data_IF_062047190203
#
_entry.id   IF_062047190203
#
_cell.length_a   1.000
_cell.length_b   1.000
_cell.length_c   1.000
_cell.angle_alpha   90.00
_cell.angle_beta   90.00
_cell.angle_gamma   90.00
#
_symmetry.space_group_name_H-M   'P 1'
#
loop_
_entity.id
_entity.type
_entity.pdbx_description
1 polymer ?
#
# COMPACT_ATOMS: atom_id res chain seq x y z
N UNK A 1 9.87 -3.03 -10.26
CA UNK A 1 8.57 -2.37 -8.91
C UNK A 1 9.12 -1.97 -8.01
N UNK A 2 8.91 -0.80 -7.37
CA UNK A 2 10.28 -0.31 -6.04
C UNK A 2 9.17 0.08 -5.14
N UNK A 3 9.83 0.55 -4.16
CA UNK A 3 9.55 1.10 -2.43
C UNK A 3 8.73 2.21 -3.22
N UNK A 4 7.36 2.47 -2.87
CA UNK A 4 5.99 3.12 -3.32
C UNK A 4 5.38 3.21 -4.13
N UNK A 5 5.93 2.12 -4.93
CA UNK A 5 4.94 1.29 -6.36
C UNK A 5 3.39 0.85 -6.11
N UNK A 6 2.53 1.46 -6.17
CA UNK A 6 0.79 0.77 -5.90
C UNK A 6 0.74 -0.05 -7.27
N UNK A 7 0.60 -1.47 -6.41
CA UNK A 7 0.57 -2.81 -7.91
C UNK A 7 -1.05 -3.65 -6.95
N UNK A 8 -1.34 -4.27 -8.10
CA UNK A 8 -2.16 -4.92 -7.93
C UNK A 8 -2.01 -6.53 -7.72
N UNK A 9 -2.79 -6.93 -7.00
CA UNK A 9 -2.61 -8.66 -6.60
C UNK A 9 -3.82 -9.05 -6.26
N UNK A 10 -4.25 -10.60 -6.96
CA UNK A 10 -5.25 -11.40 -6.44
C UNK A 10 -4.95 -11.81 -5.13
N UNK A 11 -5.72 -11.61 -4.37
CA UNK A 11 -6.78 -12.69 -3.15
C UNK A 11 -7.22 -13.34 -3.28
N UNK A 12 -6.16 -14.72 -2.68
CA UNK A 12 -6.71 -15.86 -2.79
C UNK A 12 -7.49 -16.63 -2.58
N UNK A 13 -8.38 -15.62 -0.88
CA UNK A 13 -9.46 -15.60 -0.06
C UNK A 13 -11.05 -15.75 -1.01
N UNK A 14 -10.69 -14.72 -2.06
CA UNK A 14 -11.68 -14.72 -2.61
C UNK A 14 -12.35 -15.15 -3.97
N UNK A 15 -13.23 -16.24 -3.86
CA UNK A 15 -14.19 -17.13 -5.04
C UNK A 15 -13.96 -16.25 -6.27
N UNK A 16 -13.80 -14.82 -6.11
CA UNK A 16 -14.37 -14.13 -7.08
C UNK A 16 -12.76 -13.61 -8.51
N UNK A 17 -11.47 -13.96 -7.33
CA UNK A 17 -10.38 -13.21 -7.84
C UNK A 17 -9.99 -11.99 -7.90
N UNK A 18 -10.67 -11.10 -7.09
CA UNK A 18 -10.48 -9.85 -7.24
C UNK A 18 -9.02 -9.04 -7.11
N UNK A 19 -8.53 -7.88 -8.02
CA UNK A 19 -7.80 -8.21 -7.84
C UNK A 19 -7.43 -6.53 -6.98
N UNK A 20 -6.17 -6.52 -6.24
CA UNK A 20 -6.33 -5.63 -4.96
C UNK A 20 -5.80 -4.67 -4.91
N UNK A 21 -5.25 -3.47 -5.04
CA UNK A 21 -4.36 -2.60 -4.68
C UNK A 21 -3.73 -2.62 -3.36
N UNK A 22 -2.55 -2.62 -3.66
CA UNK A 22 -1.63 -2.60 -2.18
C UNK A 22 -0.38 -1.59 -2.68
N UNK A 23 0.30 -1.23 -1.72
CA UNK A 23 1.75 -0.03 -1.26
C UNK A 23 2.89 -1.07 -1.33
N UNK A 24 3.73 -1.30 -2.17
CA UNK A 24 4.92 -1.43 -2.02
C UNK A 24 5.60 -0.69 -0.77
N UNK A 25 6.24 -0.97 0.48
CA UNK A 25 6.48 -0.51 1.54
C UNK A 25 8.30 -0.65 1.21
N UNK A 26 8.76 -2.10 1.18
CA UNK A 26 10.35 -2.30 1.21
C UNK A 26 10.53 -3.36 0.01
N UNK A 27 11.19 -3.37 -0.27
CA UNK A 27 11.96 -4.37 -1.40
C UNK A 27 13.11 -5.32 -0.03
N UNK A 28 12.61 -6.10 -0.02
CA UNK A 28 13.19 -6.98 1.05
C UNK A 28 14.42 -7.63 0.50
N UNK A 29 15.20 -7.74 1.06
CA UNK A 29 16.94 -8.50 0.68
C UNK A 29 16.70 -9.36 0.51
N UNK A 30 17.45 -9.99 -0.36
CA UNK A 30 18.03 -11.44 -1.12
C UNK A 30 17.13 -12.23 -2.03
N UNK A 31 15.72 -12.70 -1.86
CA UNK A 31 15.28 -12.52 -2.42
C UNK A 31 14.33 -11.76 -2.89
N UNK A 32 14.28 -10.29 -3.00
CA UNK A 32 13.35 -9.13 -3.60
C UNK A 32 11.84 -9.22 -3.50
N UNK A 33 11.57 -10.19 -2.42
CA UNK A 33 10.11 -9.65 -1.97
C UNK A 33 9.71 -8.86 -1.87
N UNK A 34 8.26 -8.35 -1.90
CA UNK A 34 7.92 -7.23 -1.84
C UNK A 34 6.90 -6.77 -0.47
N UNK A 35 7.47 -6.25 1.20
CA UNK A 35 6.57 -6.02 1.79
C UNK A 35 5.68 -4.38 1.19
N UNK A 36 4.33 -5.22 1.71
CA UNK A 36 3.53 -4.43 1.10
C UNK A 36 2.53 -4.11 2.39
N UNK A 37 1.25 -3.23 2.08
CA UNK A 37 0.24 -2.58 3.12
C UNK A 37 -0.65 -2.70 1.94
N UNK A 38 -2.09 -2.94 2.53
CA UNK A 38 -3.25 -3.32 2.02
C UNK A 38 -3.95 -1.37 1.80
N UNK A 39 -4.83 -1.42 0.50
CA UNK A 39 -5.38 0.03 -0.27
C UNK A 39 -6.53 -0.54 0.20
N UNK A 40 -7.08 0.46 0.52
CA UNK A 40 -8.64 0.26 1.04
C UNK A 40 -9.52 1.56 0.59
N UNK A 41 -10.76 1.14 0.08
CA UNK A 41 -11.38 2.41 -0.16
C UNK A 41 -12.12 2.71 1.24
N UNK A 42 -12.33 1.96 2.10
CA UNK A 42 -13.23 1.64 3.02
C UNK A 42 -12.54 2.89 4.32
N UNK A 43 -12.88 3.86 4.20
CA UNK A 43 -12.16 4.84 5.42
C UNK A 43 -12.18 4.66 6.57
N UNK A 44 -13.56 4.13 6.99
CA UNK A 44 -13.65 4.11 8.27
C UNK A 44 -13.07 2.56 9.16
N UNK A 45 -11.85 2.35 8.35
CA UNK A 45 -10.60 1.27 8.62
C UNK A 45 -9.43 1.47 9.16
N UNK A 46 -9.39 3.59 8.94
CA UNK A 46 -8.29 4.17 9.49
C UNK A 46 -7.59 3.92 10.77
N UNK A 47 -6.57 3.80 10.93
CA UNK A 47 -6.15 4.20 12.49
C UNK A 47 -5.62 5.61 12.84
N UNK A 48 -5.97 6.39 13.56
CA UNK A 48 -5.51 7.65 13.67
C UNK A 48 -4.22 8.02 14.07
N UNK A 49 -3.77 8.87 13.55
CA UNK A 49 -1.99 8.76 13.46
C UNK A 49 -1.45 7.60 13.39
N UNK A 50 -1.34 6.43 12.41
CA UNK A 50 -0.94 5.51 12.26
C UNK A 50 -0.98 5.39 10.48
N UNK A 51 -2.21 4.78 10.27
CA UNK A 51 -2.67 4.97 8.33
C UNK A 51 -2.46 6.49 8.03
N UNK A 52 -2.66 6.36 6.47
CA UNK A 52 -2.91 7.69 6.06
C UNK A 52 -3.54 7.73 4.66
N UNK A 53 -4.89 8.50 5.05
CA UNK A 53 -6.09 8.44 4.36
C UNK A 53 -5.19 9.39 3.25
N UNK A 54 -6.24 9.30 1.78
CA UNK A 54 -5.57 10.41 0.89
C UNK A 54 -6.88 10.87 -0.16
N UNK A 55 -7.44 11.38 -0.06
CA UNK A 55 -8.94 11.57 -1.23
C UNK A 55 -8.27 12.24 -2.41
N UNK A 56 -9.71 12.52 -3.12
CA UNK A 56 -9.06 12.93 -4.33
C UNK A 56 -9.02 14.18 -4.35
N UNK A 57 -8.71 15.36 -3.51
CA UNK A 57 -8.81 16.68 -3.31
C UNK A 57 -6.98 16.60 -3.00
N UNK A 58 -6.54 16.03 -2.78
CA UNK A 58 -5.11 15.88 -2.53
C UNK A 58 -4.31 15.86 -3.53
N UNK A 59 -3.05 16.61 -3.69
CA UNK A 59 -2.59 16.71 -5.05
C UNK A 59 -1.30 15.57 -5.32
N UNK A 60 -1.24 14.84 -4.73
CA UNK A 60 -0.58 13.54 -4.93
C UNK A 60 -1.77 12.61 -4.96
N UNK A 61 -3.01 12.20 -4.98
CA UNK A 61 -3.88 11.41 -5.25
C UNK A 61 -3.43 11.34 -6.84
N UNK A 62 -3.76 11.78 -7.99
CA UNK A 62 -3.43 11.64 -9.17
C UNK A 62 -2.66 10.66 -9.37
N UNK A 63 -1.13 10.91 -9.28
CA UNK A 63 0.04 10.01 -8.90
C UNK A 63 -0.48 8.87 -8.99
N UNK A 64 -1.23 7.80 -7.83
CA UNK A 64 -1.69 6.96 -7.17
C UNK A 64 -2.63 6.03 -8.36
N UNK A 65 -3.10 6.67 -9.29
CA UNK A 65 -4.32 6.30 -10.15
C UNK A 65 -5.51 5.73 -9.57
N UNK A 66 -5.49 5.35 -8.03
CA UNK A 66 -6.61 4.96 -7.32
C UNK A 66 -7.94 5.82 -7.90
N UNK A 67 -9.15 5.41 -7.65
CA UNK A 67 -10.53 5.53 -8.55
C UNK A 67 -10.92 6.42 -7.19
N UNK A 68 -10.32 6.16 -6.13
CA UNK A 68 -11.60 7.09 -4.91
C UNK A 68 -10.71 6.98 -4.07
N UNK A 69 -10.86 8.22 -2.66
CA UNK A 69 -10.54 8.39 -1.95
C UNK A 69 -10.01 6.85 -1.01
N UNK A 70 -9.08 6.39 -0.77
CA UNK A 70 -8.28 5.41 0.15
C UNK A 70 -7.77 5.44 0.91
N UNK A 71 -7.35 4.53 2.33
CA UNK A 71 -6.83 4.28 3.15
C UNK A 71 -5.37 3.55 3.08
N UNK A 72 -4.04 3.79 3.38
CA UNK A 72 -3.15 2.86 3.39
C UNK A 72 -3.11 2.26 4.62
N UNK A 73 -3.35 1.04 5.00
CA UNK A 73 -3.46 0.63 6.14
C UNK A 73 -2.24 -0.28 6.19
N UNK A 74 -1.38 0.39 7.80
CA UNK A 74 -0.51 -0.13 7.97
C UNK A 74 -0.41 -1.34 8.99
N UNK A 75 -2.01 -1.82 10.00
CA UNK A 75 -2.00 -2.41 10.65
C UNK A 75 -2.63 -3.88 9.69
N UNK A 76 -2.16 -4.19 8.18
CA UNK A 76 -2.85 -5.12 7.38
C UNK A 76 -1.84 -5.05 6.30
N UNK A 77 -0.36 -5.89 6.72
CA UNK A 77 0.95 -6.08 6.10
C UNK A 77 0.75 -7.49 5.43
N UNK A 78 1.39 -7.66 4.48
CA UNK A 78 2.00 -8.93 3.84
C UNK A 78 3.40 -9.03 3.19
N UNK A 79 3.73 -10.10 2.89
CA UNK A 79 5.26 -10.27 1.70
C UNK A 79 4.97 -11.10 0.56
N UNK A 80 4.66 -10.40 -0.56
CA UNK A 80 4.55 -10.73 -1.60
C UNK A 80 5.62 -11.06 -2.45
N UNK A 81 5.52 -12.35 -3.15
CA UNK A 81 6.86 -12.52 -4.12
C UNK A 81 6.21 -11.55 -5.38
N UNK A 82 7.24 -11.40 -6.53
CA UNK A 82 6.98 -11.04 -7.96
C UNK A 82 5.93 -11.87 -8.59
N UNK A 83 5.63 -12.60 -8.72
CA UNK A 83 4.64 -14.03 -9.35
C UNK A 83 3.14 -13.65 -9.06
N UNK A 84 3.20 -13.05 -7.55
CA UNK A 84 1.28 -12.30 -6.69
C UNK A 84 1.38 -10.98 -7.41
N UNK A 85 2.43 -10.66 -8.23
CA UNK A 85 1.93 -9.45 -8.76
C UNK A 85 1.43 -8.90 -10.15
N UNK A 86 0.29 -8.47 -10.33
CA UNK A 86 -0.22 -8.18 -11.36
C UNK A 86 0.33 -7.54 -12.31
N UNK A 87 0.64 -6.23 -11.79
CA UNK A 87 1.26 -5.08 -12.79
C UNK A 87 0.91 -3.99 -11.63
N UNK A 88 1.67 -2.50 -11.66
CA UNK A 88 1.77 -1.40 -11.18
C UNK A 88 0.81 -0.32 -11.50
N UNK A 89 -0.26 0.29 -11.18
CA UNK A 89 -1.28 1.11 -11.53
C UNK A 89 -0.22 2.54 -11.24
N UNK A 90 0.42 2.58 -10.22
CA UNK A 90 0.62 4.41 -9.73
C UNK A 90 1.55 4.14 -8.84
N UNK A 91 2.00 5.29 -8.32
CA UNK A 91 2.96 5.61 -7.04
C UNK A 91 2.15 6.25 -6.07
N UNK A 92 3.14 6.32 -5.07
CA UNK A 92 2.66 6.90 -3.71
C UNK A 92 3.98 7.90 -3.67
N UNK A 93 3.60 9.62 -3.72
CA UNK A 93 4.45 10.12 -3.28
C UNK A 93 5.85 10.39 -2.62
N UNK A 94 7.24 10.52 -2.49
CA UNK A 94 7.94 9.85 -1.64
C UNK A 94 7.81 10.47 -0.25
N UNK A 95 7.88 12.05 0.27
CA UNK A 95 7.34 12.51 1.38
C UNK A 95 6.54 12.13 2.05
N UNK A 96 5.17 11.20 1.27
CA UNK A 96 3.99 10.61 1.92
C UNK A 96 4.34 9.16 2.61
N UNK A 97 5.10 8.11 1.29
CA UNK A 97 5.63 7.02 1.80
C UNK A 97 6.78 6.97 2.73
N UNK A 98 7.75 7.52 2.92
CA UNK A 98 8.77 7.97 4.27
C UNK A 98 7.54 8.11 5.21
N UNK A 99 6.79 9.18 5.43
CA UNK A 99 5.39 9.11 6.33
C UNK A 99 4.92 7.79 6.96
N UNK A 100 4.81 6.75 6.34
CA UNK A 100 4.32 5.70 6.55
C UNK A 100 5.04 5.03 6.93
N UNK A 101 6.36 4.68 6.37
CA UNK A 101 7.92 3.98 6.59
C UNK A 101 8.01 4.46 8.19
N UNK A 102 7.93 5.78 8.76
CA UNK A 102 8.06 6.27 9.71
C UNK A 102 7.23 5.66 10.79
N UNK A 103 6.05 5.95 10.37
CA UNK A 103 4.79 5.46 11.63
C UNK A 103 4.93 4.11 11.46
N UNK A 104 5.36 2.96 11.14
CA UNK A 104 5.59 1.42 11.11
C UNK A 104 6.42 1.53 11.95
N UNK A 105 7.98 2.20 11.17
CA UNK A 105 9.11 1.89 12.64
C UNK A 105 8.97 1.98 14.01
N UNK A 106 8.15 3.58 13.93
CA UNK A 106 7.79 4.10 15.23
C UNK A 106 6.76 2.95 16.31
N UNK A 107 6.64 2.53 15.52
CA UNK A 107 5.38 1.19 16.11
C UNK A 107 5.99 0.06 16.35
N UNK A 108 6.99 -0.44 15.45
CA UNK A 108 7.39 -1.23 15.68
C UNK A 108 8.58 -1.93 17.22
N UNK A 109 8.81 -0.42 17.08
CA UNK A 109 10.03 -0.09 18.34
C UNK A 109 9.31 0.33 19.75
N UNK A 110 8.52 0.58 19.23
CA UNK A 110 7.63 0.76 21.05
C UNK A 110 7.94 0.42 21.61
#
# INVERSE_FOLDING_TARGET
>A
MKAGDIVLTVIPQDDRQKKRPVLILKVLPKYNDYLVCAVSSQLHQQIPNFDLVLDEKHEAFADTHLKTASVFRLANLAVLSKEDIIGTIGTLRSVLHQQLLKSLAEYLVS
#
